data_IF_643273131159
#
_entry.id   IF_643273131159
#
_cell.length_a   1.000
_cell.length_b   1.000
_cell.length_c   1.000
_cell.angle_alpha   90.00
_cell.angle_beta   90.00
_cell.angle_gamma   90.00
#
_symmetry.space_group_name_H-M   'P 1'
#
loop_
_entity.id
_entity.type
_entity.pdbx_description
1 polymer ?
#
# COMPACT_ATOMS: atom_id res chain seq x y z
N UNK A 1 -34.52 -0.77 9.15
CA UNK A 1 -33.78 -0.80 7.88
C UNK A 1 -33.24 -1.87 7.58
N UNK A 2 -33.81 -2.81 6.36
CA UNK A 2 -32.88 -3.93 6.02
C UNK A 2 -32.54 -3.57 4.43
N UNK A 3 -31.12 -3.78 4.13
CA UNK A 3 -30.54 -3.62 2.90
C UNK A 3 -30.11 -4.87 2.10
N UNK A 4 -30.93 -4.59 1.09
CA UNK A 4 -30.64 -6.32 0.17
C UNK A 4 -29.24 -6.29 -0.20
N UNK A 5 -28.25 -6.88 0.02
CA UNK A 5 -26.88 -7.06 -0.33
C UNK A 5 -26.86 -8.96 -1.16
N UNK A 6 -25.18 -8.47 -1.52
CA UNK A 6 -24.74 -10.16 -2.05
C UNK A 6 -23.54 -9.06 -2.03
N UNK A 7 -22.53 -10.54 -2.34
CA UNK A 7 -21.08 -10.27 -1.93
C UNK A 7 -20.08 -11.35 -3.78
N UNK A 8 -19.53 -10.42 -4.43
CA UNK A 8 -19.11 -10.37 -5.09
C UNK A 8 -17.35 -10.72 -4.84
N UNK A 9 -17.01 -12.05 -5.45
CA UNK A 9 -16.03 -12.44 -4.71
C UNK A 9 -14.86 -11.91 -5.99
N UNK A 10 -13.70 -11.20 -5.46
CA UNK A 10 -12.84 -10.26 -6.50
C UNK A 10 -11.46 -11.01 -6.03
N UNK A 11 -10.47 -11.45 -6.94
CA UNK A 11 -8.78 -11.74 -6.78
C UNK A 11 -7.99 -10.53 -5.73
N UNK A 12 -8.79 -10.06 -5.45
CA UNK A 12 -7.89 -8.91 -4.43
C UNK A 12 -7.91 -9.65 -3.34
N UNK A 13 -6.71 -10.14 -3.21
CA UNK A 13 -6.47 -10.78 -1.49
C UNK A 13 -4.76 -10.33 -1.39
N UNK A 14 -4.61 -10.22 -0.02
CA UNK A 14 -3.39 -10.70 0.52
C UNK A 14 -2.66 -11.86 0.16
N UNK A 15 -1.12 -11.95 0.09
CA UNK A 15 -0.23 -12.82 -0.14
C UNK A 15 -0.47 -13.34 1.06
N UNK A 16 -0.58 -15.05 0.52
CA UNK A 16 -0.96 -16.54 1.36
C UNK A 16 0.58 -16.26 2.44
N UNK A 17 2.06 -15.92 2.03
CA UNK A 17 3.27 -15.96 2.44
C UNK A 17 3.05 -14.46 3.74
N UNK A 18 2.88 -14.77 4.61
CA UNK A 18 3.45 -13.97 5.76
C UNK A 18 4.42 -12.84 6.31
N UNK A 19 5.51 -13.65 5.13
CA UNK A 19 6.78 -12.48 5.03
C UNK A 19 7.36 -11.84 3.81
N UNK A 20 6.18 -11.65 2.60
CA UNK A 20 6.23 -11.25 1.52
C UNK A 20 5.48 -9.92 1.71
N UNK A 21 6.28 -8.47 1.82
CA UNK A 21 6.12 -6.98 2.04
C UNK A 21 4.97 -6.68 1.24
N UNK A 22 4.06 -5.77 1.54
CA UNK A 22 2.59 -5.63 1.07
C UNK A 22 2.88 -4.10 0.97
N UNK A 23 3.06 -3.44 0.26
CA UNK A 23 2.80 -2.19 -0.30
C UNK A 23 1.34 -1.92 -0.71
N UNK A 24 0.50 -1.16 -0.05
CA UNK A 24 -1.24 -0.35 -0.52
C UNK A 24 -0.92 0.81 -0.67
N UNK A 25 -1.83 1.28 -1.97
CA UNK A 25 -1.66 2.36 -2.20
C UNK A 25 -3.32 2.99 -2.73
N UNK A 26 -3.18 3.81 -1.80
CA UNK A 26 -5.09 3.94 -1.50
C UNK A 26 -5.65 5.25 -1.50
N UNK A 27 -5.70 6.03 -2.16
CA UNK A 27 -5.84 7.62 -1.36
C UNK A 27 -7.28 7.57 -1.68
N UNK A 28 -8.10 8.48 -0.70
CA UNK A 28 -9.74 8.90 -0.41
C UNK A 28 -10.12 7.70 0.25
N UNK A 29 -11.37 7.15 -0.80
CA UNK A 29 -12.31 5.90 -0.65
C UNK A 29 -11.21 4.61 -1.34
N UNK A 30 -10.30 4.58 -2.03
CA UNK A 30 -9.20 3.73 -2.14
C UNK A 30 -8.59 3.48 -0.87
N UNK A 31 -8.86 4.30 0.27
CA UNK A 31 -8.27 2.63 1.58
C UNK A 31 -9.32 1.70 1.88
N UNK A 32 -10.22 1.81 1.46
CA UNK A 32 -11.43 1.18 2.15
C UNK A 32 -11.03 -0.63 1.87
N UNK A 33 -10.52 -1.38 0.61
CA UNK A 33 -9.76 -2.54 1.13
C UNK A 33 -9.06 -2.58 2.39
N UNK A 34 -7.81 -1.37 2.41
CA UNK A 34 -6.78 -1.81 2.94
C UNK A 34 -7.16 -1.30 4.00
N UNK A 35 -7.89 -0.97 4.80
CA UNK A 35 -8.62 -1.10 6.00
C UNK A 35 -8.92 -2.67 6.62
N UNK A 36 -9.44 -3.36 5.74
CA UNK A 36 -9.05 -5.02 5.72
C UNK A 36 -7.95 -5.94 5.92
N UNK A 37 -7.16 -5.23 4.62
CA UNK A 37 -5.61 -6.43 4.66
C UNK A 37 -5.38 -5.72 5.96
N UNK A 38 -4.87 -4.17 6.50
CA UNK A 38 -4.36 -3.93 7.82
C UNK A 38 -5.23 -5.03 8.95
N UNK A 39 -6.51 -4.84 9.35
CA UNK A 39 -6.93 -5.77 10.17
C UNK A 39 -6.53 -7.20 10.13
N UNK A 40 -6.97 -7.28 8.91
CA UNK A 40 -6.53 -9.29 8.92
C UNK A 40 -4.88 -9.33 9.27
N UNK A 41 -4.23 -8.62 9.04
CA UNK A 41 -2.49 -8.94 9.34
C UNK A 41 -2.71 -8.82 10.78
N UNK A 42 -2.97 -7.61 11.39
CA UNK A 42 -3.22 -7.41 13.00
C UNK A 42 -3.54 -8.34 13.49
N UNK A 43 -4.68 -8.90 13.41
CA UNK A 43 -5.23 -10.68 13.78
C UNK A 43 -4.24 -11.51 13.36
N UNK A 44 -3.89 -11.58 12.58
CA UNK A 44 -2.28 -12.97 12.40
C UNK A 44 -1.58 -12.91 12.88
N UNK A 45 -1.28 -11.71 13.67
CA UNK A 45 0.07 -11.21 14.39
C UNK A 45 -0.09 -11.57 16.13
N UNK A 46 -1.36 -11.18 15.77
CA UNK A 46 -2.01 -11.47 17.52
C UNK A 46 -1.98 -12.93 17.66
N UNK A 47 -2.64 -13.61 16.72
CA UNK A 47 -2.56 -15.58 16.20
C UNK A 47 -1.62 -16.19 16.42
N UNK A 48 -0.83 -16.00 15.76
CA UNK A 48 0.54 -16.34 15.02
C UNK A 48 1.09 -17.02 15.98
N UNK A 49 1.69 -18.27 15.83
CA UNK A 49 2.48 -19.35 16.83
C UNK A 49 3.82 -18.46 17.11
N UNK A 50 4.41 -18.20 18.27
CA UNK A 50 5.64 -17.65 18.11
C UNK A 50 6.97 -18.03 16.94
N UNK A 51 6.54 -18.86 16.11
CA UNK A 51 7.66 -19.69 15.52
C UNK A 51 7.36 -18.94 13.97
N UNK A 52 7.05 -18.16 13.85
CA UNK A 52 7.54 -17.08 12.40
C UNK A 52 8.13 -16.27 12.83
N UNK A 53 9.12 -15.72 12.71
CA UNK A 53 10.00 -14.65 13.28
C UNK A 53 10.24 -13.78 11.85
N UNK A 54 9.87 -14.00 11.09
CA UNK A 54 9.39 -13.35 9.96
C UNK A 54 8.75 -12.05 10.17
N UNK A 55 8.74 -10.94 10.01
CA UNK A 55 8.06 -9.75 10.26
C UNK A 55 6.75 -9.04 8.99
N UNK A 56 6.09 -9.15 9.32
CA UNK A 56 4.60 -8.85 8.46
C UNK A 56 4.81 -7.37 7.90
N UNK A 57 5.53 -6.96 6.96
CA UNK A 57 5.48 -5.60 6.45
C UNK A 57 4.23 -5.06 6.02
N UNK A 58 3.90 -4.32 5.90
CA UNK A 58 3.22 -3.25 5.59
C UNK A 58 2.91 -2.23 5.53
N UNK A 59 3.12 -1.60 3.79
CA UNK A 59 3.11 0.01 4.06
C UNK A 59 1.81 0.88 3.24
N UNK A 60 1.40 1.40 3.42
CA UNK A 60 0.07 1.95 3.17
C UNK A 60 0.49 3.39 2.92
N UNK A 61 0.32 3.71 1.32
CA UNK A 61 0.61 5.45 0.94
C UNK A 61 -0.89 5.52 0.67
N UNK A 62 -1.10 6.83 1.76
CA UNK A 62 -2.65 7.62 1.47
C UNK A 62 -2.55 9.12 1.61
N UNK A 63 -3.50 8.90 0.83
CA UNK A 63 -3.92 10.75 0.05
C UNK A 63 -5.21 10.83 0.61
N UNK A 64 -5.19 12.60 0.90
CA UNK A 64 -6.37 13.11 1.11
C UNK A 64 -6.78 14.73 1.02
N UNK A 65 -7.24 15.24 0.89
CA UNK A 65 -7.26 16.97 1.01
C UNK A 65 -6.52 17.45 1.71
N UNK A 66 -7.06 17.51 3.29
CA UNK A 66 -6.78 18.06 4.65
C UNK A 66 -6.83 16.84 5.80
N UNK A 67 -5.70 16.88 6.61
CA UNK A 67 -5.35 15.84 7.58
C UNK A 67 -6.35 15.99 8.52
N UNK A 68 -7.27 17.22 8.57
CA UNK A 68 -8.29 17.57 9.48
C UNK A 68 -9.45 17.40 9.21
N UNK A 69 -9.43 17.05 7.97
CA UNK A 69 -10.83 17.41 7.09
C UNK A 69 -11.45 15.95 7.01
N UNK A 70 -10.32 15.06 5.93
CA UNK A 70 -11.12 14.35 4.82
C UNK A 70 -9.76 12.89 5.06
N UNK A 71 -9.28 12.51 6.52
CA UNK A 71 -8.73 11.93 6.56
C UNK A 71 -9.51 10.58 7.18
N UNK A 72 -9.62 9.75 6.19
CA UNK A 72 -10.54 8.86 6.30
C UNK A 72 -10.14 7.53 7.52
N UNK A 73 -10.72 6.92 8.93
CA UNK A 73 -9.52 6.23 9.42
C UNK A 73 -8.23 6.37 10.57
N UNK A 74 -8.28 8.08 10.63
CA UNK A 74 -7.25 8.72 10.98
C UNK A 74 -6.58 7.82 11.97
N UNK A 75 -7.71 8.18 12.88
CA UNK A 75 -7.00 7.42 14.72
C UNK A 75 -6.97 5.94 14.46
N UNK A 76 -7.69 5.50 13.75
CA UNK A 76 -6.97 3.53 13.54
C UNK A 76 -5.71 3.49 12.93
N UNK A 77 -5.52 4.31 12.09
CA UNK A 77 -4.30 4.26 11.10
C UNK A 77 -2.57 4.93 11.63
N UNK A 78 -3.00 5.74 12.65
CA UNK A 78 -1.98 6.98 13.46
C UNK A 78 -1.46 5.69 14.73
N UNK A 79 -2.23 4.97 15.18
CA UNK A 79 -2.41 4.39 16.48
C UNK A 79 -1.90 3.05 16.34
N UNK A 80 -2.15 2.37 15.35
CA UNK A 80 -1.48 1.66 14.45
C UNK A 80 0.24 1.79 14.39
N UNK A 81 0.11 2.50 13.26
CA UNK A 81 1.42 3.17 12.92
C UNK A 81 2.52 3.49 14.17
N UNK A 82 2.00 4.34 15.51
CA UNK A 82 2.87 4.37 16.36
C UNK A 82 2.96 3.14 16.81
N UNK A 83 2.11 2.53 17.50
CA UNK A 83 2.37 1.10 18.33
C UNK A 83 3.34 0.41 17.35
N UNK A 84 2.88 0.06 16.14
CA UNK A 84 4.44 -0.56 15.42
C UNK A 84 5.83 0.08 15.49
N UNK A 85 5.68 1.45 15.48
CA UNK A 85 7.22 2.55 15.73
C UNK A 85 7.96 1.79 16.76
N UNK A 86 6.78 1.59 18.26
CA UNK A 86 7.00 0.90 19.54
C UNK A 86 7.44 -0.23 19.61
N UNK A 87 6.90 -1.22 18.52
CA UNK A 87 7.35 -2.32 18.49
C UNK A 87 6.20 -3.38 19.66
N UNK A 88 4.97 -2.39 19.40
CA UNK A 88 4.10 -3.41 20.19
C UNK A 88 2.81 -3.72 19.62
N UNK A 89 2.85 -3.98 17.97
CA UNK A 89 2.79 -5.11 17.04
C UNK A 89 3.11 -6.29 16.89
N UNK A 90 3.74 -6.68 17.74
CA UNK A 90 4.53 -8.03 17.32
C UNK A 90 4.93 -8.14 16.60
N UNK A 91 4.71 -9.17 15.52
CA UNK A 91 5.71 -9.29 14.58
C UNK A 91 5.28 -8.22 13.15
N UNK A 92 3.37 -7.80 13.32
CA UNK A 92 3.15 -6.89 12.41
C UNK A 92 4.09 -5.62 12.22
N UNK A 93 4.65 -5.11 10.90
CA UNK A 93 5.49 -3.79 10.99
C UNK A 93 4.29 -3.23 10.11
N UNK A 94 3.73 -2.02 10.76
CA UNK A 94 2.83 -1.33 9.80
C UNK A 94 3.57 0.64 9.64
N UNK A 95 3.88 0.64 8.53
CA UNK A 95 4.23 2.00 7.94
C UNK A 95 2.86 2.64 7.26
N UNK A 96 2.90 3.92 7.74
CA UNK A 96 1.62 5.05 7.53
C UNK A 96 2.29 6.11 6.63
N UNK A 97 2.06 6.11 5.42
CA UNK A 97 2.74 7.19 4.29
C UNK A 97 1.99 8.08 3.76
N UNK A 98 1.67 9.28 4.63
CA UNK A 98 0.53 10.18 3.84
C UNK A 98 0.67 11.48 2.81
N UNK A 99 0.31 11.37 2.12
CA UNK A 99 0.23 13.07 0.92
C UNK A 99 -1.61 13.82 1.14
N UNK A 100 -1.21 15.07 1.62
CA UNK A 100 -2.38 16.38 1.44
C UNK A 100 -2.38 17.16 0.18
N UNK A 101 -3.67 17.12 -0.65
CA UNK A 101 -3.07 17.46 -1.69
C UNK A 101 -3.95 18.94 -1.59
N UNK A 102 -3.89 19.54 -0.11
CA UNK A 102 -5.22 21.03 -0.06
C UNK A 102 -4.30 21.11 1.75
N UNK A 103 -3.32 21.01 2.15
CA UNK A 103 -2.61 21.21 3.30
C UNK A 103 -2.35 22.65 3.94
N UNK A 104 -2.70 23.55 4.41
CA UNK A 104 -2.41 25.07 4.88
C UNK A 104 -0.96 25.44 4.39
N UNK A 105 -0.68 26.19 3.56
CA UNK A 105 0.83 26.71 3.59
C UNK A 105 1.84 25.75 2.83
N UNK A 106 1.44 24.64 2.62
CA UNK A 106 2.31 23.42 2.18
C UNK A 106 1.84 23.37 0.52
N UNK A 107 2.66 22.88 -0.22
CA UNK A 107 2.66 22.49 -1.68
C UNK A 107 1.99 21.33 -1.60
N UNK A 108 0.89 20.97 -3.04
CA UNK A 108 0.21 19.56 -3.37
C UNK A 108 0.75 18.74 -3.12
N UNK A 109 0.31 17.21 -2.12
CA UNK A 109 1.88 16.45 -2.66
C UNK A 109 0.58 15.28 -2.68
N UNK A 110 0.12 14.18 -3.33
CA UNK A 110 0.28 13.32 -4.23
C UNK A 110 0.94 11.79 -3.39
N UNK A 111 -0.02 10.91 -3.82
CA UNK A 111 0.68 9.16 -3.51
C UNK A 111 1.68 9.06 -3.97
N UNK A 112 1.53 9.43 -5.24
CA UNK A 112 2.98 9.09 -6.54
C UNK A 112 4.05 9.84 -6.11
N UNK A 113 4.16 11.12 -5.04
CA UNK A 113 5.09 11.64 -4.71
C UNK A 113 5.93 11.29 -3.75
N UNK A 114 4.88 10.46 -2.81
CA UNK A 114 5.61 9.92 -1.72
C UNK A 114 5.93 8.88 -1.81
N UNK A 115 5.37 7.87 -2.94
CA UNK A 115 6.31 6.93 -3.41
C UNK A 115 7.51 7.39 -4.07
N UNK A 116 7.34 8.23 -4.93
CA UNK A 116 8.88 8.53 -5.59
C UNK A 116 9.98 8.74 -4.41
N UNK A 117 9.16 9.26 -3.11
CA UNK A 117 10.71 10.03 -1.94
C UNK A 117 10.40 8.44 -1.09
N UNK A 118 9.97 7.68 -1.29
CA UNK A 118 10.00 6.21 -0.78
C UNK A 118 10.77 5.55 -1.77
N UNK A 119 11.40 5.52 -2.86
CA UNK A 119 11.43 4.61 -3.70
C UNK A 119 12.36 3.37 -3.94
N UNK A 120 13.82 3.83 -2.97
CA UNK A 120 14.61 3.08 -2.72
C UNK A 120 14.05 1.68 -2.26
N UNK A 121 13.12 2.00 -0.88
CA UNK A 121 12.66 0.83 -0.65
C UNK A 121 11.17 0.45 -0.80
N UNK A 122 10.66 1.40 -1.75
CA UNK A 122 9.75 0.35 -2.77
C UNK A 122 10.40 -0.10 -3.48
N UNK A 123 11.23 -0.39 -4.13
CA UNK A 123 12.56 -1.45 -5.00
C UNK A 123 12.49 -2.29 -4.37
N UNK A 124 13.41 -2.15 -2.96
CA UNK A 124 13.96 -3.29 -2.36
C UNK A 124 12.26 -4.07 -2.14
N UNK A 125 11.56 -3.55 -1.32
CA UNK A 125 10.12 -4.87 -1.27
C UNK A 125 9.50 -5.36 -2.37
N UNK A 126 9.77 -4.95 -3.31
CA UNK A 126 8.89 -5.01 -4.98
C UNK A 126 9.87 -6.08 -5.63
N UNK A 127 11.16 -5.81 -5.30
CA UNK A 127 12.24 -6.64 -6.59
C UNK A 127 12.74 -7.35 -5.82
N UNK A 128 13.34 -7.04 -4.19
CA UNK A 128 14.69 -8.15 -4.00
C UNK A 128 13.50 -9.10 -3.11
N UNK A 129 12.32 -8.42 -2.24
CA UNK A 129 11.97 -9.49 -1.47
C UNK A 129 10.97 -9.75 -2.00
N UNK A 130 10.60 -9.56 -3.42
CA UNK A 130 9.42 -10.54 -3.85
C UNK A 130 7.51 -10.08 -3.32
N UNK A 131 7.82 -8.64 -2.60
CA UNK A 131 7.02 -8.10 -2.22
C UNK A 131 5.40 -8.00 -3.04
N UNK A 132 4.37 -7.61 -2.40
CA UNK A 132 3.13 -7.03 -3.82
C UNK A 132 2.84 -5.68 -3.80
N UNK A 133 2.42 -5.18 -4.66
CA UNK A 133 2.06 -3.73 -4.72
C UNK A 133 0.30 -3.73 -4.98
N UNK A 134 -0.71 -3.21 -4.40
CA UNK A 134 -1.62 -3.19 -4.48
C UNK A 134 -2.32 -1.77 -4.59
N UNK A 135 -3.33 -1.53 -5.56
CA UNK A 135 -3.76 -0.26 -6.18
C UNK A 135 -5.13 0.21 -6.17
N UNK A 136 -5.68 1.41 -5.23
CA UNK A 136 -7.27 0.63 -5.21
C UNK A 136 -7.79 2.83 -5.21
N UNK A 137 -8.66 2.68 -5.82
CA UNK A 137 -9.33 4.19 -6.15
C UNK A 137 -9.83 4.53 -7.70
N UNK A 138 -9.65 5.89 -7.95
CA UNK A 138 -9.64 6.87 -9.25
C UNK A 138 -8.76 5.41 -10.05
N UNK A 139 -9.27 5.13 -11.52
CA UNK A 139 -8.61 4.34 -12.50
C UNK A 139 -8.30 5.58 -13.53
N UNK A 140 -8.97 7.11 -13.71
CA UNK A 140 -8.39 7.46 -14.28
C UNK A 140 -7.16 8.79 -14.63
N UNK A 141 -6.84 9.06 -13.12
CA UNK A 141 -5.64 9.76 -13.00
C UNK A 141 -4.43 8.82 -12.08
N UNK A 142 -5.40 8.97 -10.85
CA UNK A 142 -4.03 7.70 -10.17
C UNK A 142 -3.77 6.98 -10.22
N UNK A 143 -4.05 5.57 -10.35
CA UNK A 143 -3.59 4.52 -11.08
C UNK A 143 -2.62 4.25 -12.15
N UNK A 144 -2.70 5.53 -13.22
CA UNK A 144 -1.55 5.52 -13.92
C UNK A 144 -0.58 6.43 -13.56
N UNK A 145 -0.69 7.52 -12.81
CA UNK A 145 0.66 7.68 -12.44
C UNK A 145 1.08 7.30 -11.32
N UNK A 146 0.47 6.37 -10.17
CA UNK A 146 1.07 5.55 -9.85
C UNK A 146 1.59 4.50 -9.97
N UNK A 147 1.78 3.92 -11.66
CA UNK A 147 2.38 3.10 -12.29
C UNK A 147 3.02 3.61 -13.24
N UNK A 148 3.15 5.00 -13.63
CA UNK A 148 4.58 5.65 -13.95
C UNK A 148 5.55 5.63 -12.76
N UNK A 149 5.23 6.35 -11.72
CA UNK A 149 6.08 5.98 -10.72
C UNK A 149 7.16 4.84 -10.36
N UNK A 150 5.82 3.86 -10.21
CA UNK A 150 6.64 2.65 -9.94
C UNK A 150 7.69 2.16 -11.27
N UNK A 151 7.39 2.41 -12.23
CA UNK A 151 8.56 2.29 -13.65
C UNK A 151 9.27 3.13 -13.29
N UNK A 152 9.52 4.51 -13.15
CA UNK A 152 10.22 5.29 -12.64
C UNK A 152 11.45 4.77 -11.78
N UNK A 153 10.69 4.34 -10.29
CA UNK A 153 11.53 3.65 -9.51
C UNK A 153 11.95 2.55 -9.65
N UNK A 154 11.91 1.49 -10.87
CA UNK A 154 12.47 0.45 -11.17
C UNK A 154 13.93 1.18 -12.08
N UNK A 155 13.65 2.09 -13.30
CA UNK A 155 14.24 2.72 -13.82
C UNK A 155 15.88 3.30 -12.76
N UNK A 156 15.45 3.96 -11.93
CA UNK A 156 16.71 5.04 -10.68
C UNK A 156 16.57 3.90 -9.72
N UNK A 157 16.14 2.72 -9.25
CA UNK A 157 17.35 2.21 -8.14
C UNK A 157 17.00 0.82 -8.65
N UNK A 158 16.83 0.56 -9.97
CA UNK A 158 17.22 -1.22 -10.26
C UNK A 158 18.26 -0.96 -11.82
N UNK A 159 18.47 0.10 -11.68
CA UNK A 159 19.62 0.57 -12.86
C UNK A 159 19.38 -0.05 -14.01
N UNK A 160 17.78 -0.55 -14.54
CA UNK A 160 16.49 -0.61 -15.66
C UNK A 160 17.17 0.47 -16.85
N UNK A 161 16.91 0.40 -17.69
CA UNK A 161 15.85 1.57 -18.79
C UNK A 161 14.71 1.32 -18.73
N UNK A 162 13.78 2.09 -19.29
CA UNK A 162 12.04 2.37 -18.96
C UNK A 162 11.83 1.14 -19.75
N UNK A 163 12.41 0.30 -20.90
CA UNK A 163 11.03 -0.43 -21.48
C UNK A 163 11.51 -1.51 -20.67
N UNK A 164 12.92 -2.10 -20.14
CA UNK A 164 12.90 -2.87 -19.23
C UNK A 164 12.28 -2.78 -18.00
N UNK A 165 11.96 -1.83 -17.42
CA UNK A 165 11.70 -1.21 -16.00
C UNK A 165 9.97 -1.59 -16.43
N UNK A 166 9.08 -1.42 -17.28
CA UNK A 166 8.00 -1.13 -17.90
C UNK A 166 7.61 -2.71 -17.92
N UNK A 167 8.75 -3.59 -18.76
CA UNK A 167 8.45 -5.61 -18.90
C UNK A 167 8.22 -5.91 -17.02
N UNK A 168 9.69 -5.34 -16.62
CA UNK A 168 9.72 -5.94 -15.16
C UNK A 168 8.09 -5.72 -14.41
N UNK A 169 7.65 -4.22 -14.45
CA UNK A 169 6.28 -4.02 -13.29
C UNK A 169 5.42 -4.56 -14.28
N UNK A 170 4.99 -4.99 -15.53
CA UNK A 170 4.46 -5.72 -16.22
C UNK A 170 4.24 -7.73 -15.88
N UNK A 171 5.29 -7.80 -15.71
CA UNK A 171 5.52 -9.30 -15.00
C UNK A 171 5.45 -9.22 -13.20
N UNK A 172 5.28 -8.29 -12.44
CA UNK A 172 4.58 -8.22 -11.10
C UNK A 172 3.35 -8.58 -11.21
N UNK A 173 2.25 -7.70 -12.44
CA UNK A 173 1.01 -7.74 -12.96
C UNK A 173 0.69 -9.93 -13.22
N UNK A 174 1.27 -9.80 -14.08
CA UNK A 174 1.23 -11.38 -14.53
C UNK A 174 1.27 -12.32 -13.45
N UNK A 175 2.43 -12.28 -12.04
CA UNK A 175 2.99 -13.17 -11.00
C UNK A 175 1.45 -12.91 -9.87
N UNK A 176 0.53 -11.80 -10.67
CA UNK A 176 -0.42 -11.75 -8.83
C UNK A 176 0.49 -11.00 -8.29
N UNK A 177 1.79 -10.07 -8.54
CA UNK A 177 2.01 -9.61 -7.42
C UNK A 177 1.76 -8.01 -7.87
N UNK A 178 1.32 -7.37 -8.56
CA UNK A 178 0.70 -5.88 -8.87
C UNK A 178 -0.89 -6.21 -8.95
N UNK A 179 -2.18 -6.02 -7.98
CA UNK A 179 -3.52 -5.96 -7.90
C UNK A 179 -3.74 -4.82 -7.98
N UNK A 180 -4.82 -4.27 -8.95
CA UNK A 180 -5.53 -3.00 -8.82
C UNK A 180 -7.26 -3.11 -8.65
N UNK A 181 -7.91 -2.51 -7.92
CA UNK A 181 -9.18 -2.36 -7.56
C UNK A 181 -9.52 -0.81 -7.91
N UNK A 182 -9.53 -0.78 -8.94
CA UNK A 182 -9.79 1.15 -9.62
C UNK A 182 -11.52 1.19 -10.29
N UNK A 183 -12.15 2.33 -9.91
CA UNK A 183 -13.41 2.92 -10.64
C UNK A 183 -12.99 4.07 -11.02
#
# INVERSE_FOLDING_TARGET
FHVAMYIRTSHFHLPADLAKPVIMVGPGTGVAPFRGFVRERAYQAQTAQPKSTAPMRLTLFYGCRHPNQDFLFRDEFTALAAQSAAGETGALQFALVTAFSRHDGAPKVYVQDRLRQHGADVYAQLAQQGGHLYVCGDASRMAQDVMKTVVAIYVQYGGMDEDAARLAVRQLKADGRYAEDTW
#
